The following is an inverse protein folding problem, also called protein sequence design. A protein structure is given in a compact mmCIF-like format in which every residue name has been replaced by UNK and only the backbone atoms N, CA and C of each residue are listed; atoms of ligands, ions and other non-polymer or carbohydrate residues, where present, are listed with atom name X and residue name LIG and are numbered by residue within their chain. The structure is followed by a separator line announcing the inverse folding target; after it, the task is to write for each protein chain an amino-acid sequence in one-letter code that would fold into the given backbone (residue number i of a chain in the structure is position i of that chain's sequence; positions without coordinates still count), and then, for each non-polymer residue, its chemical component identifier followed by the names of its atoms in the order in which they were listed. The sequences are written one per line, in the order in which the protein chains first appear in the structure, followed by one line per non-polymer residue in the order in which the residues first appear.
data_IF_666992060581
#
_entry.id   IF_666992060581
#
_cell.length_a   1.000
_cell.length_b   1.000
_cell.length_c   1.000
_cell.angle_alpha   90.00
_cell.angle_beta   90.00
_cell.angle_gamma   90.00
#
_symmetry.space_group_name_H-M   'P 1'
#
loop_
_entity.id
_entity.type
_entity.pdbx_description
1 polymer ?
#
# COMPACT_ATOMS: atom_id res chain seq x y z
N UNK A 1 -20.93 9.93 -3.24
CA UNK A 1 -20.82 9.27 -2.02
C UNK A 1 -20.41 9.95 -1.31
N UNK A 2 -20.83 10.81 -0.07
CA UNK A 2 -20.34 11.64 1.27
C UNK A 2 -19.75 10.86 2.28
N UNK A 3 -18.78 11.42 2.53
CA UNK A 3 -18.06 10.74 3.96
C UNK A 3 -18.81 10.27 5.25
N UNK A 4 -20.30 10.99 4.98
CA UNK A 4 -21.01 10.19 6.28
C UNK A 4 -21.64 9.34 5.26
N UNK A 5 -22.04 9.07 4.54
CA UNK A 5 -22.73 7.80 3.70
C UNK A 5 -21.86 7.19 4.01
N UNK A 6 -20.68 7.01 3.71
CA UNK A 6 -19.22 5.68 3.51
C UNK A 6 -19.06 5.62 5.09
N UNK A 7 -19.19 6.38 6.17
CA UNK A 7 -19.52 6.03 7.37
C UNK A 7 -20.39 4.86 7.81
N UNK A 8 -21.64 5.37 7.20
CA UNK A 8 -22.82 4.53 7.45
C UNK A 8 -22.81 3.37 6.91
N UNK A 9 -22.46 3.18 5.58
CA UNK A 9 -22.22 1.92 4.76
C UNK A 9 -21.47 0.83 5.57
N UNK A 10 -19.93 1.18 6.02
CA UNK A 10 -18.59 0.28 6.90
C UNK A 10 -19.84 0.23 8.24
N UNK A 11 -20.34 0.68 8.85
CA UNK A 11 -21.04 0.55 10.00
C UNK A 11 -22.01 -0.51 9.76
N UNK A 12 -23.10 -0.09 8.56
CA UNK A 12 -23.99 -1.39 8.08
C UNK A 12 -23.59 -2.82 7.97
N UNK A 13 -22.21 -2.60 6.80
CA UNK A 13 -22.09 -3.93 6.25
C UNK A 13 -20.66 -4.76 7.84
N UNK A 14 -20.51 -4.24 8.87
CA UNK A 14 -19.55 -4.78 9.99
C UNK A 14 -21.05 -5.10 11.55
N UNK A 15 -22.41 -4.57 10.99
CA UNK A 15 -23.68 -5.09 11.90
C UNK A 15 -23.47 -4.08 13.43
N UNK A 16 -22.70 -2.87 13.24
CA UNK A 16 -22.93 -1.97 13.96
C UNK A 16 -24.26 -0.63 14.29
N UNK A 17 -24.70 -0.16 12.73
CA UNK A 17 -25.64 0.10 12.78
C UNK A 17 -26.82 -1.01 14.07
N UNK A 18 -27.67 0.41 14.64
CA UNK A 18 -28.78 -0.25 15.73
C UNK A 18 -30.08 1.04 15.55
N UNK A 19 -31.19 0.94 15.92
CA UNK A 19 -32.09 1.56 16.38
C UNK A 19 -32.73 2.48 14.97
N UNK A 20 -32.82 3.34 14.88
CA UNK A 20 -32.62 5.06 13.90
C UNK A 20 -31.85 4.82 12.91
N UNK A 21 -30.37 5.02 13.17
CA UNK A 21 -29.65 4.94 12.08
C UNK A 21 -29.93 3.53 11.01
N UNK A 22 -30.19 2.69 11.58
CA UNK A 22 -30.27 1.00 11.24
C UNK A 22 -31.74 1.61 10.02
N UNK A 23 -32.61 1.85 10.40
CA UNK A 23 -33.72 2.10 9.99
C UNK A 23 -33.59 3.35 8.80
N UNK A 24 -32.94 4.35 9.22
CA UNK A 24 -32.47 5.01 7.80
C UNK A 24 -31.98 4.56 6.86
N UNK A 25 -30.80 3.56 6.92
CA UNK A 25 -29.89 3.31 6.80
C UNK A 25 -30.82 2.45 5.11
N UNK A 26 -31.74 1.39 5.86
CA UNK A 26 -32.27 0.38 5.39
C UNK A 26 -33.40 1.13 4.28
N UNK A 27 -33.81 2.29 4.59
CA UNK A 27 -35.04 3.02 3.66
C UNK A 27 -34.07 3.81 2.56
N UNK A 28 -32.84 4.10 2.96
CA UNK A 28 -31.87 4.34 2.15
C UNK A 28 -31.74 3.97 0.82
N UNK A 29 -31.18 2.24 1.18
CA UNK A 29 -31.39 1.23 0.53
C UNK A 29 -32.51 0.88 -0.58
N UNK A 30 -33.47 1.17 0.29
CA UNK A 30 -34.87 0.77 -0.58
C UNK A 30 -34.94 2.08 -1.40
N UNK A 31 -34.30 2.95 -1.68
CA UNK A 31 -34.74 4.20 -2.46
C UNK A 31 -33.44 4.31 -3.30
N UNK A 32 -32.39 3.75 -3.39
CA UNK A 32 -31.21 4.07 -3.96
C UNK A 32 -30.65 2.82 -4.44
N UNK A 33 -30.52 2.40 -5.51
CA UNK A 33 -30.56 1.00 -6.03
C UNK A 33 -28.93 1.19 -6.48
N UNK A 34 -28.08 2.08 -6.87
CA UNK A 34 -26.52 1.76 -7.12
C UNK A 34 -25.80 1.27 -5.52
N UNK A 35 -26.36 2.15 -4.54
CA UNK A 35 -25.91 1.81 -3.08
C UNK A 35 -26.46 0.14 -2.46
N UNK A 36 -27.93 -0.21 -3.11
CA UNK A 36 -27.78 -1.81 -3.01
C UNK A 36 -27.36 -2.75 -3.81
N UNK A 37 -26.94 -2.55 -4.91
CA UNK A 37 -26.01 -3.05 -5.65
C UNK A 37 -24.50 -3.13 -4.70
N UNK A 38 -23.95 -2.04 -4.49
CA UNK A 38 -23.00 -2.00 -3.54
C UNK A 38 -22.68 -3.02 -2.34
N UNK A 39 -23.85 -2.92 -1.71
CA UNK A 39 -23.70 -4.36 -0.45
C UNK A 39 -23.77 -4.86 -1.01
N UNK A 40 -24.46 -5.67 -1.48
CA UNK A 40 -24.82 -7.13 -2.08
C UNK A 40 -23.57 -7.77 -2.77
N UNK A 41 -22.63 -6.48 -3.46
CA UNK A 41 -21.30 -7.34 -3.96
C UNK A 41 -20.45 -7.49 -2.76
N UNK A 42 -20.59 -6.50 -1.79
CA UNK A 42 -19.77 -6.57 -0.76
C UNK A 42 -20.17 -7.98 0.49
N UNK A 43 -21.17 -8.20 0.52
CA UNK A 43 -21.87 -9.17 1.01
C UNK A 43 -21.61 -10.72 0.57
N UNK A 44 -21.26 -10.15 -1.01
CA UNK A 44 -21.38 -11.39 -2.18
C UNK A 44 -19.80 -11.89 -1.44
N UNK A 45 -18.62 -10.94 -1.66
CA UNK A 45 -17.40 -11.14 -1.55
C UNK A 45 -17.10 -11.77 0.27
N UNK A 46 -17.58 -11.31 1.17
CA UNK A 46 -17.84 -11.73 2.47
C UNK A 46 -18.33 -13.25 2.72
N UNK A 47 -18.93 -13.63 1.81
CA UNK A 47 -19.90 -14.88 1.82
C UNK A 47 -18.72 -15.71 0.90
N UNK A 48 -18.28 -14.86 -0.16
CA UNK A 48 -17.06 -16.08 -0.70
C UNK A 48 -15.62 -16.64 0.06
N UNK A 49 -15.38 -15.31 0.79
CA UNK A 49 -13.91 -15.85 2.00
C UNK A 49 -14.09 -16.53 3.36
N UNK A 50 -15.62 -16.27 3.62
CA UNK A 50 -16.10 -17.46 5.29
C UNK A 50 -16.55 -18.62 3.90
N UNK A 51 -16.43 -19.09 2.89
CA UNK A 51 -16.56 -20.43 2.38
C UNK A 51 -14.77 -20.82 2.26
N UNK A 52 -14.08 -20.39 1.66
CA UNK A 52 -12.52 -20.48 1.80
C UNK A 52 -11.72 -20.34 3.06
N UNK A 53 -12.43 -19.64 4.13
CA UNK A 53 -11.63 -19.78 5.58
C UNK A 53 -13.00 -20.21 6.36
N UNK A 54 -13.59 -21.43 6.80
CA UNK A 54 -14.19 -21.93 7.81
C UNK A 54 -13.59 -21.43 8.64
N UNK A 55 -14.22 -20.57 9.47
CA UNK A 55 -13.64 -19.85 11.19
C UNK A 55 -13.66 -21.64 11.70
N UNK A 56 -13.08 -21.83 11.87
CA UNK A 56 -12.63 -23.24 12.75
C UNK A 56 -12.80 -22.41 14.23
N UNK A 57 -14.14 -22.76 14.73
CA UNK A 57 -14.99 -22.18 16.45
C UNK A 57 -13.20 -22.78 17.22
N UNK A 58 -12.68 -21.77 17.32
CA UNK A 58 -11.55 -21.94 19.14
C UNK A 58 -12.31 -21.72 19.64
N UNK A 59 -12.22 -23.28 20.43
CA UNK A 59 -13.01 -23.72 21.82
C UNK A 59 -12.52 -22.30 22.28
N UNK A 60 -13.69 -21.20 22.75
CA UNK A 60 -13.59 -20.20 23.88
C UNK A 60 -13.10 -20.92 25.24
N UNK A 61 -11.92 -21.16 25.73
CA UNK A 61 -11.42 -21.56 26.88
C UNK A 61 -12.34 -21.51 28.19
N UNK A 62 -13.31 -22.41 28.71
CA UNK A 62 -14.50 -22.74 29.44
C UNK A 62 -14.37 -22.01 30.29
N UNK A 63 -14.33 -20.67 30.68
CA UNK A 63 -14.71 -19.96 31.75
C UNK A 63 -14.68 -20.63 33.03
N UNK A 64 -13.74 -20.78 34.07
CA UNK A 64 -14.37 -21.29 35.31
C UNK A 64 -15.56 -21.17 35.67
N UNK A 65 -16.34 -21.82 35.93
CA UNK A 65 -17.96 -22.19 36.47
C UNK A 65 -17.63 -20.90 37.65
N UNK A 66 -18.26 -19.50 37.65
CA UNK A 66 -18.61 -19.10 38.65
C UNK A 66 -20.66 -19.41 38.87
N UNK A 67 -20.92 -20.07 40.13
CA UNK A 67 -21.78 -20.84 39.99
C UNK A 67 -23.13 -19.92 40.03
N UNK A 68 -24.07 -21.18 40.36
CA UNK A 68 -25.40 -20.96 40.00
C UNK A 68 -26.17 -20.72 41.63
N UNK A 69 -25.71 -19.27 41.32
CA UNK A 69 -27.07 -18.56 42.50
C UNK A 69 -28.15 -18.19 42.37
N UNK A 70 -29.00 -19.20 42.38
CA UNK A 70 -30.52 -18.75 41.97
C UNK A 70 -30.90 -17.88 43.38
N UNK A 71 -31.77 -16.84 42.76
CA UNK A 71 -32.67 -15.77 43.52
C UNK A 71 -33.40 -14.85 42.57
N UNK A 72 -34.39 -14.98 42.09
CA UNK A 72 -36.09 -14.21 41.86
C UNK A 72 -35.70 -13.08 42.79
N UNK A 73 -35.28 -11.83 42.06
CA UNK A 73 -35.78 -10.88 42.67
C UNK A 73 -36.04 -9.80 41.23
N UNK A 74 -37.53 -9.43 41.20
CA UNK A 74 -38.45 -8.61 40.32
C UNK A 74 -37.57 -7.53 40.69
N UNK A 75 -36.80 -7.20 39.72
CA UNK A 75 -36.29 -5.31 39.70
C UNK A 75 -37.18 -4.27 39.96
N UNK A 76 -37.80 -3.58 40.77
CA UNK A 76 -38.26 -2.52 39.94
C UNK A 76 -37.81 -1.42 39.32
N UNK A 77 -37.87 -0.92 37.90
CA UNK A 77 -36.74 -0.17 37.45
C UNK A 77 -37.22 1.34 38.11
N UNK A 78 -36.26 1.74 39.12
CA UNK A 78 -36.32 2.71 39.15
C UNK A 78 -35.57 4.03 38.82
N UNK A 79 -36.21 4.72 37.86
CA UNK A 79 -35.12 5.61 37.74
C UNK A 79 -34.22 6.34 38.48
N UNK A 80 -33.15 5.64 38.86
CA UNK A 80 -32.02 6.95 39.57
C UNK A 80 -31.35 7.35 38.48
N UNK A 81 -31.13 8.62 38.25
CA UNK A 81 -30.29 9.19 37.70
C UNK A 81 -29.35 9.42 38.54
N UNK A 82 -28.74 7.68 38.21
CA UNK A 82 -26.86 8.14 39.07
C UNK A 82 -26.19 9.00 38.19
N UNK A 83 -25.28 9.67 38.73
CA UNK A 83 -24.43 10.58 38.45
C UNK A 83 -22.92 9.66 37.65
N UNK A 84 -23.23 8.11 37.41
CA UNK A 84 -22.40 7.20 36.75
C UNK A 84 -22.23 7.86 35.37
N UNK A 85 -23.37 7.62 34.44
CA UNK A 85 -23.38 8.53 33.25
C UNK A 85 -22.16 9.47 32.93
N UNK A 86 -21.75 10.06 33.77
CA UNK A 86 -20.97 11.54 33.20
C UNK A 86 -19.43 10.53 32.89
N UNK A 87 -19.27 9.31 33.75
CA UNK A 87 -17.50 8.61 33.93
C UNK A 87 -17.91 8.07 32.66
N UNK A 88 -18.46 7.00 32.13
CA UNK A 88 -19.07 6.59 31.45
C UNK A 88 -18.72 7.13 29.96
N UNK A 89 -18.97 7.95 29.68
CA UNK A 89 -18.48 9.27 28.19
C UNK A 89 -17.11 9.26 28.52
N UNK A 90 -16.39 9.83 29.87
CA UNK A 90 -15.14 10.48 29.66
C UNK A 90 -13.69 8.72 29.29
N UNK A 91 -14.76 7.72 29.31
CA UNK A 91 -14.22 6.57 29.49
C UNK A 91 -13.75 6.36 27.85
N UNK A 92 -15.30 6.38 27.13
CA UNK A 92 -15.23 6.51 25.70
C UNK A 92 -14.54 7.07 25.10
N UNK A 93 -14.25 8.41 25.72
CA UNK A 93 -13.64 9.45 24.51
C UNK A 93 -12.36 8.65 24.85
N UNK A 94 -11.55 8.33 25.90
CA UNK A 94 -10.07 8.34 26.06
C UNK A 94 -9.84 6.75 25.56
N UNK A 95 -10.35 5.60 25.30
CA UNK A 95 -10.69 4.53 24.23
C UNK A 95 -10.98 5.02 22.93
N UNK A 96 -11.29 5.75 22.62
CA UNK A 96 -11.56 6.74 21.01
C UNK A 96 -10.14 6.87 20.55
N UNK A 97 -9.83 8.28 21.63
CA UNK A 97 -8.49 8.83 21.20
C UNK A 97 -7.30 8.08 21.25
N UNK A 98 -6.84 6.57 22.69
CA UNK A 98 -6.28 5.80 22.45
C UNK A 98 -6.03 5.17 21.03
N UNK A 99 -7.04 4.77 20.61
CA UNK A 99 -7.72 3.96 19.18
C UNK A 99 -7.17 4.24 18.13
N UNK A 100 -7.83 6.17 18.14
CA UNK A 100 -7.55 7.13 16.82
C UNK A 100 -5.78 7.20 17.19
N UNK A 101 -5.24 7.48 18.20
CA UNK A 101 -3.95 7.69 18.15
C UNK A 101 -2.90 6.67 18.02
N UNK A 102 -3.22 5.22 18.50
CA UNK A 102 -2.64 4.36 18.01
C UNK A 102 -2.57 4.00 16.29
N UNK A 103 -4.12 4.15 16.11
CA UNK A 103 -3.82 4.48 14.32
C UNK A 103 -3.20 5.13 13.79
N UNK A 104 -3.19 6.74 13.92
CA UNK A 104 -2.90 7.79 13.64
C UNK A 104 -1.47 7.62 13.89
N UNK A 105 -0.12 6.58 14.59
CA UNK A 105 0.74 6.46 14.88
C UNK A 105 1.55 5.41 13.89
N UNK A 106 0.64 4.31 13.95
CA UNK A 106 0.73 3.35 12.81
C UNK A 106 0.07 3.19 11.76
N UNK A 107 -0.67 4.26 11.22
CA UNK A 107 -0.89 4.01 10.08
C UNK A 107 0.58 4.38 9.46
N UNK A 108 0.70 3.78 8.54
CA UNK A 108 2.18 4.06 8.01
C UNK A 108 2.12 5.13 7.03
N UNK A 109 2.52 6.49 7.11
CA UNK A 109 2.60 7.48 6.82
C UNK A 109 3.22 7.12 5.66
N UNK A 110 2.46 7.43 4.66
CA UNK A 110 3.01 7.29 3.36
C UNK A 110 4.18 8.07 3.40
N UNK A 111 5.44 7.81 3.55
CA UNK A 111 6.15 8.63 3.37
C UNK A 111 6.61 9.41 1.49
N UNK A 112 6.30 10.36 1.25
CA UNK A 112 6.53 11.27 0.21
C UNK A 112 7.25 10.51 -0.63
N UNK A 113 6.52 10.27 -2.32
CA UNK A 113 7.64 9.87 -3.32
C UNK A 113 8.76 10.58 -3.12
N UNK A 114 10.14 10.35 -3.10
CA UNK A 114 11.19 10.80 -3.38
C UNK A 114 11.28 11.38 -5.14
N UNK A 115 11.87 12.66 -5.01
CA UNK A 115 11.83 12.68 -5.95
C UNK A 115 13.38 12.06 -6.97
N UNK A 116 13.47 11.87 -8.17
CA UNK A 116 14.31 10.92 -9.04
C UNK A 116 15.55 11.65 -8.95
N UNK A 117 16.15 13.02 -8.99
CA UNK A 117 17.16 13.45 -8.40
C UNK A 117 17.49 13.47 -7.21
N UNK A 118 17.03 13.47 -5.97
CA UNK A 118 17.16 13.37 -4.67
C UNK A 118 17.58 11.57 -4.61
N UNK A 119 17.14 10.62 -5.12
CA UNK A 119 17.19 9.19 -5.34
C UNK A 119 19.01 8.90 -5.76
N UNK A 120 19.12 9.97 -6.79
CA UNK A 120 20.09 9.88 -7.94
C UNK A 120 21.55 10.45 -6.59
N UNK A 121 20.98 11.82 -6.42
CA UNK A 121 22.15 12.46 -5.50
C UNK A 121 22.18 12.04 -4.16
N UNK A 122 21.36 11.29 -3.17
CA UNK A 122 21.68 10.39 -2.28
C UNK A 122 22.46 8.82 -3.09
N UNK A 123 22.10 8.50 -3.81
CA UNK A 123 23.24 7.14 -4.30
C UNK A 123 24.43 7.83 -4.60
N UNK A 124 24.51 8.73 -5.16
CA UNK A 124 26.19 9.09 -5.61
C UNK A 124 26.95 9.76 -4.38
N UNK A 125 26.08 10.35 -3.62
CA UNK A 125 27.25 10.73 -2.29
C UNK A 125 26.96 9.86 -1.14
N UNK A 126 26.36 8.59 -1.44
CA UNK A 126 26.17 7.30 -0.57
C UNK A 126 27.52 6.07 -1.54
N UNK A 127 28.25 6.66 -2.14
CA UNK A 127 29.63 6.24 -2.63
C UNK A 127 28.82 5.18 -3.92
N UNK A 128 27.53 5.18 -4.61
CA UNK A 128 26.73 4.44 -5.14
C UNK A 128 27.19 3.07 -4.96
N UNK A 129 27.03 2.47 -3.92
CA UNK A 129 27.11 1.15 -3.62
C UNK A 129 25.35 0.55 -3.65
N UNK A 130 25.21 -1.14 -4.30
CA UNK A 130 24.42 -1.27 -4.53
C UNK A 130 24.02 -2.30 -3.15
N UNK A 131 22.63 -2.63 -3.04
CA UNK A 131 22.28 -3.69 -2.63
C UNK A 131 22.66 -4.97 -2.48
N UNK A 132 22.42 -5.58 -4.40
CA UNK A 132 22.37 -6.54 -5.09
C UNK A 132 23.07 -6.39 -6.46
N UNK A 133 24.33 -7.39 -6.28
CA UNK A 133 25.20 -7.42 -7.32
C UNK A 133 24.95 -8.27 -8.40
N UNK A 134 24.81 -8.00 -9.67
CA UNK A 134 24.48 -8.81 -10.60
C UNK A 134 25.47 -8.84 -11.12
N UNK A 135 26.69 -10.08 -11.19
CA UNK A 135 27.71 -10.33 -11.96
C UNK A 135 27.90 -10.66 -13.83
N UNK A 136 26.43 -12.03 -14.19
CA UNK A 136 26.49 -12.36 -15.20
C UNK A 136 25.14 -11.22 -15.78
N UNK A 137 24.78 -11.73 -17.30
CA UNK A 137 23.82 -11.54 -17.49
C UNK A 137 22.61 -12.13 -17.60
N UNK A 138 22.79 -13.44 -16.99
CA UNK A 138 21.98 -14.72 -16.78
C UNK A 138 21.19 -14.34 -15.75
N UNK A 139 22.23 -13.97 -14.40
CA UNK A 139 21.63 -13.60 -12.80
C UNK A 139 20.53 -12.20 -12.85
N UNK A 140 21.28 -10.93 -13.96
CA UNK A 140 20.02 -10.02 -14.63
C UNK A 140 19.18 -10.51 -14.96
N UNK A 141 18.90 -11.02 -15.90
CA UNK A 141 17.57 -11.48 -16.39
C UNK A 141 16.66 -12.35 -15.37
N UNK A 142 17.66 -13.27 -14.49
CA UNK A 142 16.64 -14.09 -13.18
C UNK A 142 16.03 -12.98 -12.25
N UNK A 143 17.07 -12.34 -11.71
CA UNK A 143 16.30 -11.21 -11.21
C UNK A 143 15.14 -9.99 -11.22
N UNK A 144 15.33 -10.00 -13.03
CA UNK A 144 14.12 -9.20 -13.70
C UNK A 144 12.93 -10.17 -13.83
N UNK A 145 13.05 -11.42 -13.69
CA UNK A 145 12.13 -12.29 -14.09
C UNK A 145 11.22 -12.47 -12.97
N UNK A 146 12.11 -12.69 -11.73
CA UNK A 146 11.64 -12.83 -10.26
C UNK A 146 10.90 -11.37 -9.64
N UNK A 147 11.87 -10.27 -9.70
CA UNK A 147 11.12 -9.01 -9.22
C UNK A 147 10.07 -8.68 -10.03
N UNK A 148 10.34 -8.42 -11.60
CA UNK A 148 8.96 -8.35 -12.22
C UNK A 148 8.04 -8.14 -13.01
N UNK A 149 8.33 -10.34 -13.08
CA UNK A 149 7.55 -10.81 -13.98
C UNK A 149 8.09 -10.81 -15.48
N UNK A 150 8.55 -10.09 -15.83
CA UNK A 150 9.35 -10.03 -17.68
C UNK A 150 11.03 -9.97 -17.09
N UNK A 151 11.69 -10.57 -18.53
CA UNK A 151 12.92 -11.02 -18.31
C UNK A 151 13.89 -9.84 -19.27
N UNK A 152 13.68 -8.78 -18.54
CA UNK A 152 14.81 -7.84 -19.45
C UNK A 152 15.72 -7.78 -19.55
N UNK A 153 16.69 -7.49 -20.53
CA UNK A 153 18.25 -7.45 -20.64
C UNK A 153 18.60 -6.07 -21.41
N UNK A 154 19.63 -5.67 -20.98
CA UNK A 154 20.29 -4.65 -21.19
C UNK A 154 21.32 -5.44 -22.10
N UNK A 155 21.92 -4.90 -22.96
CA UNK A 155 23.06 -5.66 -23.85
C UNK A 155 24.10 -5.41 -22.95
N UNK A 156 24.97 -6.58 -22.79
CA UNK A 156 26.00 -6.87 -21.56
C UNK A 156 27.43 -5.72 -22.37
N UNK A 157 27.51 -5.62 -23.97
CA UNK A 157 28.47 -5.31 -24.39
C UNK A 157 28.68 -4.00 -25.33
N UNK A 158 27.70 -3.03 -24.25
CA UNK A 158 27.60 -1.35 -24.22
C UNK A 158 29.55 -0.71 -24.19
N UNK A 159 29.77 -0.24 -25.14
CA UNK A 159 30.99 0.52 -24.67
C UNK A 159 31.27 1.97 -24.32
N UNK A 160 31.65 1.15 -22.94
CA UNK A 160 31.56 2.62 -21.59
C UNK A 160 30.46 2.34 -20.91
N UNK A 161 29.71 1.22 -20.82
CA UNK A 161 28.53 1.07 -19.68
C UNK A 161 29.50 -0.33 -18.68
N UNK A 162 29.25 0.12 -17.68
CA UNK A 162 29.03 -0.91 -16.65
C UNK A 162 27.70 -0.80 -15.64
N UNK A 163 27.68 -1.93 -15.68
CA UNK A 163 26.59 -2.39 -14.55
C UNK A 163 27.03 -2.56 -13.47
N UNK A 164 26.21 -1.82 -12.66
CA UNK A 164 27.07 -1.59 -10.76
C UNK A 164 26.07 -2.55 -9.92
N UNK A 165 25.13 -2.59 -10.17
CA UNK A 165 23.79 -3.50 -9.38
C UNK A 165 22.40 -2.45 -8.75
N UNK A 166 21.49 -2.97 -8.10
CA UNK A 166 20.80 -2.90 -7.95
C UNK A 166 20.63 -2.33 -6.30
N UNK A 167 19.22 -1.41 -6.56
CA UNK A 167 18.85 -1.09 -5.17
C UNK A 167 16.88 -0.58 -5.38
N UNK A 168 16.75 -0.38 -4.24
CA UNK A 168 15.19 0.28 -4.58
C UNK A 168 15.23 1.36 -3.16
N UNK A 169 13.85 2.16 -3.90
CA UNK A 169 13.40 3.48 -3.74
C UNK A 169 12.17 3.53 -4.09
N UNK A 170 11.59 4.36 -3.03
CA UNK A 170 10.16 5.06 -2.97
C UNK A 170 9.84 5.97 -4.05
N UNK A 171 10.28 5.80 -5.78
CA UNK A 171 9.84 7.06 -6.65
C UNK A 171 8.34 6.64 -7.18
N UNK A 172 8.44 5.23 -7.89
CA UNK A 172 6.98 5.49 -8.71
C UNK A 172 6.10 4.65 -7.78
N UNK A 173 6.40 3.83 -6.92
CA UNK A 173 5.67 2.95 -6.01
C UNK A 173 6.50 2.81 -4.67
N UNK A 174 6.11 2.10 -3.85
CA UNK A 174 7.40 1.89 -2.98
C UNK A 174 8.10 1.23 -2.88
N UNK A 175 8.13 -0.34 -3.66
CA UNK A 175 9.35 -0.79 -4.09
C UNK A 175 9.72 -0.68 -5.65
N UNK A 176 10.57 0.44 -6.05
CA UNK A 176 10.49 0.65 -7.31
C UNK A 176 11.94 0.44 -7.65
N UNK A 177 12.29 -0.49 -8.25
CA UNK A 177 13.82 -0.83 -8.78
C UNK A 177 14.53 0.13 -8.96
N UNK A 178 15.66 0.25 -8.72
CA UNK A 178 16.82 1.41 -9.06
C UNK A 178 18.06 0.15 -9.87
N UNK A 179 18.37 0.17 -11.08
CA UNK A 179 19.30 -0.34 -11.56
C UNK A 179 20.36 1.14 -11.37
N UNK A 180 21.45 0.35 -10.88
CA UNK A 180 22.86 1.67 -10.67
C UNK A 180 23.65 1.04 -11.85
N UNK A 181 24.35 2.20 -12.40
CA UNK A 181 25.15 1.73 -13.97
C UNK A 181 26.36 3.17 -13.81
N UNK A 182 27.25 3.04 -14.85
CA UNK A 182 28.21 3.98 -14.68
C UNK A 182 28.67 3.50 -16.62
N UNK A 183 28.31 4.94 -17.28
CA UNK A 183 28.39 5.29 -18.99
C UNK A 183 29.54 6.49 -18.36
N UNK A 184 30.81 5.69 -19.33
CA UNK A 184 31.99 6.30 -19.33
C UNK A 184 32.57 6.65 -18.06
N UNK A 185 32.45 6.02 -17.06
CA UNK A 185 32.45 6.82 -15.37
C UNK A 185 32.26 7.37 -14.78
N UNK A 186 30.75 8.10 -15.33
CA UNK A 186 29.18 8.78 -15.22
C UNK A 186 28.37 7.75 -14.20
N UNK A 187 27.95 8.32 -13.25
CA UNK A 187 27.00 7.70 -12.90
C UNK A 187 25.46 7.65 -13.35
N UNK A 188 24.95 6.60 -13.73
CA UNK A 188 23.31 6.82 -14.21
C UNK A 188 22.52 5.68 -13.13
N UNK A 189 21.35 6.29 -13.28
CA UNK A 189 20.64 5.02 -12.50
C UNK A 189 19.16 5.18 -13.53
N UNK A 190 18.81 3.87 -13.54
CA UNK A 190 17.34 3.18 -14.43
C UNK A 190 16.15 3.04 -13.54
N UNK A 191 15.14 3.75 -13.02
CA UNK A 191 14.31 3.57 -12.48
C UNK A 191 13.13 2.55 -13.21
N UNK A 192 13.09 1.19 -12.75
CA UNK A 192 11.78 0.24 -13.01
C UNK A 192 10.78 0.05 -12.17
N UNK A 193 10.03 0.00 -12.71
CA UNK A 193 8.15 -0.06 -12.39
C UNK A 193 7.40 -0.90 -13.02
N UNK A 194 6.29 -1.77 -12.64
CA UNK A 194 4.84 -1.91 -13.32
C UNK A 194 4.55 -0.44 -14.31
N UNK A 195 4.35 -0.83 -15.73
CA UNK A 195 3.59 0.32 -16.46
C UNK A 195 2.43 1.25 -15.57
N UNK A 196 1.48 0.48 -15.06
CA UNK A 196 0.26 0.82 -14.34
C UNK A 196 0.79 1.66 -13.19
N UNK A 197 1.84 1.30 -12.81
CA UNK A 197 2.41 3.36 -11.84
C UNK A 197 3.10 3.57 -12.23
N UNK A 198 2.94 3.64 -13.90
CA UNK A 198 3.43 5.13 -14.26
C UNK A 198 3.34 5.93 -14.78
N UNK A 199 4.09 7.40 -14.19
CA UNK A 199 3.56 8.45 -14.14
C UNK A 199 4.92 9.82 -14.39
N UNK A 200 4.44 10.68 -15.23
CA UNK A 200 5.42 11.87 -15.97
C UNK A 200 6.31 12.22 -14.49
N UNK A 201 7.56 12.00 -14.48
CA UNK A 201 8.59 12.31 -13.98
C UNK A 201 9.37 13.39 -14.62
N UNK A 202 9.93 14.60 -13.64
CA UNK A 202 10.66 15.78 -14.33
C UNK A 202 11.87 15.96 -13.30
N UNK A 203 13.00 16.03 -14.15
CA UNK A 203 14.54 16.42 -13.55
C UNK A 203 13.99 17.92 -12.72
N UNK A 204 14.09 18.26 -11.72
CA UNK A 204 14.57 19.68 -11.18
C UNK A 204 14.90 20.48 -11.80
N UNK A 205 14.74 21.81 -11.65
CA UNK A 205 15.30 22.81 -12.92
C UNK A 205 16.81 22.96 -12.13
N UNK A 206 18.12 23.22 -12.30
CA UNK A 206 19.24 23.23 -12.11
C UNK A 206 19.90 22.10 -11.82
N UNK A 207 19.38 20.84 -11.89
CA UNK A 207 20.13 19.59 -11.00
C UNK A 207 20.89 19.07 -12.54
N UNK A 208 20.59 19.73 -13.33
CA UNK A 208 21.95 19.03 -14.29
C UNK A 208 21.73 17.77 -14.95
N UNK A 209 20.69 17.12 -14.61
CA UNK A 209 20.13 15.99 -14.39
C UNK A 209 18.48 15.91 -15.71
N UNK A 210 19.01 14.64 -16.42
CA UNK A 210 17.92 14.34 -17.98
C UNK A 210 17.06 13.10 -17.75
N UNK A 211 15.88 13.56 -17.13
CA UNK A 211 15.16 11.90 -17.60
C UNK A 211 14.75 11.52 -18.72
N UNK A 212 15.04 10.13 -18.93
CA UNK A 212 14.12 9.30 -20.40
C UNK A 212 13.58 8.62 -20.02
N UNK A 213 12.22 8.45 -20.52
CA UNK A 213 11.65 7.19 -20.07
C UNK A 213 11.01 6.34 -21.99
N UNK A 214 11.07 5.22 -21.39
CA UNK A 214 10.53 3.96 -22.08
C UNK A 214 9.67 2.74 -21.61
N UNK A 215 8.82 2.37 -22.49
CA UNK A 215 8.41 1.25 -21.75
C UNK A 215 8.12 0.08 -22.91
N UNK A 216 8.63 -1.05 -22.24
CA UNK A 216 8.46 -2.44 -22.73
C UNK A 216 7.91 -3.45 -21.65
N UNK A 217 7.37 -3.91 -22.42
CA UNK A 217 5.86 -4.91 -22.20
C UNK A 217 4.98 -4.18 -21.25
N UNK A 218 5.22 -5.00 -19.89
CA UNK A 218 4.40 -4.29 -18.69
C UNK A 218 5.26 -3.40 -17.86
N UNK A 219 6.27 -3.31 -18.15
CA UNK A 219 7.27 -2.42 -17.15
C UNK A 219 7.50 -1.00 -17.62
N UNK A 220 7.79 0.03 -17.37
CA UNK A 220 8.34 1.37 -17.35
C UNK A 220 10.12 1.44 -16.99
N UNK A 221 10.34 2.05 -17.58
CA UNK A 221 11.79 2.34 -17.59
C UNK A 221 12.15 3.98 -16.98
N UNK A 222 12.54 4.59 -16.48
CA UNK A 222 13.16 5.82 -16.84
C UNK A 222 14.34 6.15 -16.69
N UNK A 223 15.58 6.32 -17.37
CA UNK A 223 16.87 6.85 -16.97
C UNK A 223 16.83 8.09 -16.12
N UNK A 224 17.71 8.34 -15.10
CA UNK A 224 18.28 9.56 -14.44
C UNK A 224 19.56 9.80 -15.17
N UNK A 225 20.00 10.72 -15.62
CA UNK A 225 21.70 11.13 -16.28
C UNK A 225 22.00 12.03 -16.30
N UNK A 226 23.06 12.40 -16.01
CA UNK A 226 23.36 13.82 -16.58
C UNK A 226 24.10 14.28 -17.96
N UNK A 227 24.07 13.16 -18.78
CA UNK A 227 24.42 12.81 -19.99
C UNK A 227 23.42 13.05 -20.82
N UNK A 228 23.63 14.18 -22.52
CA UNK A 228 23.09 14.46 -23.23
C UNK A 228 21.78 13.57 -23.69
N UNK A 229 21.57 12.03 -23.68
CA UNK A 229 21.35 11.14 -23.99
C UNK A 229 21.07 9.76 -23.57
N UNK A 230 20.22 9.28 -23.75
CA UNK A 230 19.54 7.96 -22.84
C UNK A 230 20.81 6.73 -23.17
N UNK A 231 21.12 6.19 -22.27
CA UNK A 231 22.45 5.09 -23.33
C UNK A 231 21.75 3.87 -22.59
N UNK A 232 20.72 3.31 -21.43
CA UNK A 232 20.41 2.25 -20.91
C UNK A 232 19.52 2.30 -21.31
N UNK A 233 18.50 2.90 -21.27
CA UNK A 233 16.73 2.37 -21.86
C UNK A 233 16.65 2.30 -22.82
N UNK A 234 17.80 2.72 -23.98
CA UNK A 234 17.64 2.86 -25.47
C UNK A 234 17.98 1.12 -25.91
N UNK A 235 18.76 0.44 -25.09
CA UNK A 235 19.46 -0.81 -25.14
C UNK A 235 18.77 -2.47 -24.68
N UNK A 236 17.63 -1.91 -23.79
CA UNK A 236 16.36 -2.77 -23.05
C UNK A 236 16.30 -3.12 -23.85
N UNK A 237 15.85 -4.77 -23.67
CA UNK A 237 14.96 -5.16 -24.50
C UNK A 237 14.22 -6.62 -24.06
N UNK A 238 13.19 -7.51 -24.16
CA UNK A 238 12.68 -8.19 -23.64
C UNK A 238 13.41 -9.87 -24.30
N UNK A 239 13.55 -10.13 -23.39
CA UNK A 239 13.78 -11.78 -24.06
C UNK A 239 12.73 -13.49 -24.12
N UNK A 240 12.89 -13.73 -24.90
CA UNK A 240 11.58 -14.46 -25.19
C UNK A 240 11.59 -15.51 -23.85
#
# INVERSE_FOLDING_TARGET
MSDSLRAMLDAYLDGLLTGDDLREFEALLGRDEELAREVRAHEAMSGALRRLAPVREVPLPTSMGLGEGNSGARMRIGKRRSKAGLWGIVAAVLVVAAVGGYLALWSPQRAPYRQPDEVYRVLVQGGFSPSEVCTTEEEFKAWMLRTHGEPVVIASNLAGVELVGWTYSQVLDRRTSVLMAKVDGEPVIVLIDALDKARRLKAPGGSGLRIFRRSLGQLVMYEVTPLGEARLVTEARLEP
#
